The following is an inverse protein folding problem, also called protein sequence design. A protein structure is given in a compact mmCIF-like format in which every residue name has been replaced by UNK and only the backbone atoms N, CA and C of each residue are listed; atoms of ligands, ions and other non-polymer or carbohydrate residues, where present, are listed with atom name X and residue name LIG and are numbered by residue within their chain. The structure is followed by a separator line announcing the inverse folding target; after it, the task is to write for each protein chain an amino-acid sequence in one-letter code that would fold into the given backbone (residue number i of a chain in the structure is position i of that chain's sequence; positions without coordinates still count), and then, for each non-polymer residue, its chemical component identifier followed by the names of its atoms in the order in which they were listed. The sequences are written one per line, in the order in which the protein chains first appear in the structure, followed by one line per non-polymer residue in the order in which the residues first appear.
data_IF_906297889635
#
_entry.id   IF_906297889635
#
_cell.length_a   1.000
_cell.length_b   1.000
_cell.length_c   1.000
_cell.angle_alpha   90.00
_cell.angle_beta   90.00
_cell.angle_gamma   90.00
#
_symmetry.space_group_name_H-M   'P 1'
#
loop_
_entity.id
_entity.type
_entity.pdbx_description
1 polymer ?
#
# COMPACT_ATOMS: atom_id res chain seq x y z
N UNK A 1 -5.89 2.38 19.58
CA UNK A 1 -5.10 2.15 18.68
C UNK A 1 -6.10 1.27 17.41
N UNK A 2 -6.40 1.38 17.01
CA UNK A 2 -7.69 0.73 15.68
C UNK A 2 -6.38 -0.26 15.07
N UNK A 3 -6.39 -1.85 14.95
CA UNK A 3 -6.12 -2.89 14.65
C UNK A 3 -6.69 -2.93 13.06
N UNK A 4 -5.07 -2.84 12.43
CA UNK A 4 -5.79 -3.61 10.79
C UNK A 4 -5.81 -5.20 11.07
N UNK A 5 -6.83 -5.02 10.13
CA UNK A 5 -6.83 -6.93 9.85
C UNK A 5 -7.04 -7.43 8.60
N UNK A 6 -6.70 -8.49 8.17
CA UNK A 6 -6.91 -8.64 6.90
C UNK A 6 -8.11 -8.82 6.06
N UNK A 7 -8.01 -7.84 4.77
CA UNK A 7 -9.28 -7.34 3.71
C UNK A 7 -9.80 -5.82 4.32
N UNK A 8 -9.09 -4.92 5.29
CA UNK A 8 -9.28 -3.85 5.09
C UNK A 8 -8.67 -3.01 4.45
N UNK A 9 -9.34 -2.07 3.79
CA UNK A 9 -8.40 -0.44 3.04
C UNK A 9 -7.87 0.37 4.09
N UNK A 10 -6.71 0.54 3.55
CA UNK A 10 -5.70 1.86 4.04
C UNK A 10 -5.65 2.92 3.54
N UNK A 11 -5.34 3.60 3.88
CA UNK A 11 -5.21 5.09 2.85
C UNK A 11 -3.40 5.50 3.59
N UNK A 12 -2.62 5.14 3.19
CA UNK A 12 -1.58 5.92 3.17
C UNK A 12 -0.39 6.43 2.20
N UNK A 13 0.39 7.03 2.41
CA UNK A 13 1.12 7.88 1.35
C UNK A 13 2.42 6.92 0.92
N UNK A 14 2.16 7.46 -0.29
CA UNK A 14 3.12 6.50 -1.31
C UNK A 14 3.70 7.49 -2.54
N UNK A 15 4.86 7.38 -3.02
CA UNK A 15 5.77 6.48 -2.85
C UNK A 15 6.32 6.64 -1.01
N UNK A 16 6.50 5.44 -0.15
CA UNK A 16 7.31 5.89 0.97
C UNK A 16 8.75 5.96 1.53
N UNK A 17 9.34 6.20 -0.07
CA UNK A 17 10.96 6.17 -0.26
C UNK A 17 10.95 7.90 -0.81
N UNK A 18 9.85 8.83 -1.61
CA UNK A 18 10.18 10.06 -2.07
C UNK A 18 8.75 10.88 -0.97
N UNK A 19 9.14 11.07 0.05
CA UNK A 19 8.33 12.07 1.07
C UNK A 19 8.35 13.33 0.25
N UNK A 20 8.76 13.81 -0.77
CA UNK A 20 8.70 14.84 -2.00
C UNK A 20 7.32 14.47 -2.65
N UNK A 21 6.84 13.88 -2.70
CA UNK A 21 5.57 13.69 -3.64
C UNK A 21 4.49 12.50 -3.47
N UNK A 22 4.14 12.67 -2.01
CA UNK A 22 3.60 11.74 -1.48
C UNK A 22 2.23 12.03 -1.62
N UNK A 23 1.20 11.19 -3.01
CA UNK A 23 -0.10 10.79 -2.76
C UNK A 23 -0.85 10.25 -1.82
N UNK A 24 -1.61 10.63 -1.12
CA UNK A 24 -2.74 9.60 0.01
C UNK A 24 -2.91 8.19 -1.36
N UNK A 25 -2.18 7.15 -1.34
CA UNK A 25 -3.20 6.07 -2.03
C UNK A 25 -3.82 4.51 -1.07
N UNK A 26 -4.70 4.25 -1.83
CA UNK A 26 -5.21 3.15 -1.00
C UNK A 26 -4.54 1.59 -0.91
N UNK A 27 -4.79 0.91 0.13
CA UNK A 27 -3.89 -0.32 -0.11
C UNK A 27 -4.89 -0.94 0.69
N UNK A 28 -4.96 -2.46 0.24
CA UNK A 28 -5.45 -3.53 0.62
C UNK A 28 -4.47 -4.64 2.05
N UNK A 29 -4.87 -4.15 3.59
CA UNK A 29 -4.15 -5.13 4.38
C UNK A 29 -4.12 -6.77 3.34
N UNK A 30 -2.83 -7.40 3.51
CA UNK A 30 -3.08 -8.85 3.04
C UNK A 30 -2.75 -9.89 4.03
N UNK A 31 -1.71 -9.09 5.52
CA UNK A 31 -1.45 -10.12 6.55
C UNK A 31 -1.16 -9.11 7.44
N UNK A 32 -1.90 -9.61 8.80
CA UNK A 32 -1.36 -8.62 10.08
C UNK A 32 -0.36 -9.67 10.34
N UNK A 33 0.90 -9.27 10.95
CA UNK A 33 1.87 -9.21 11.17
C UNK A 33 2.19 -9.27 13.05
N UNK A 34 2.72 -10.01 13.63
CA UNK A 34 3.18 -10.01 14.90
C UNK A 34 3.49 -8.90 15.35
N UNK A 35 2.87 -7.92 16.35
CA UNK A 35 3.37 -6.52 16.44
C UNK A 35 2.52 -5.69 15.83
N UNK A 36 3.37 -4.37 15.24
CA UNK A 36 2.71 -3.19 14.96
C UNK A 36 2.74 -3.51 13.61
N UNK A 37 3.44 -4.76 12.69
CA UNK A 37 3.62 -4.31 11.23
C UNK A 37 2.40 -5.15 10.50
N UNK A 38 2.35 -4.95 9.35
CA UNK A 38 1.26 -5.67 8.48
C UNK A 38 1.93 -5.67 6.92
N UNK A 39 1.30 -6.53 6.30
CA UNK A 39 1.90 -6.73 4.72
C UNK A 39 0.47 -5.91 4.20
N UNK A 40 0.93 -4.90 3.02
CA UNK A 40 -0.09 -4.68 2.10
C UNK A 40 -0.05 -4.53 0.88
N UNK A 41 -1.18 -4.46 0.20
CA UNK A 41 -1.18 -4.71 -1.75
C UNK A 41 -1.43 -3.47 -2.22
N UNK A 42 -0.97 -2.65 -2.90
CA UNK A 42 -1.54 -1.37 -3.58
C UNK A 42 -2.24 -1.43 -4.36
N UNK A 43 -3.07 -0.92 -4.19
CA UNK A 43 -4.36 -0.52 -4.99
C UNK A 43 -3.86 0.60 -6.33
N UNK A 44 -4.09 0.69 -7.08
CA UNK A 44 -4.07 1.56 -8.41
C UNK A 44 -4.90 1.68 -9.37
N UNK A 45 -5.35 2.96 -10.18
CA UNK A 45 -6.15 2.92 -11.15
C UNK A 45 -5.75 2.90 -12.60
N UNK A 46 -4.20 2.52 -12.32
CA UNK A 46 -3.15 2.85 -13.96
C UNK A 46 -2.27 1.87 -13.44
N UNK A 47 -1.99 1.09 -14.40
CA UNK A 47 -0.75 -0.04 -13.87
C UNK A 47 0.65 1.10 -14.15
N UNK A 48 1.61 1.03 -13.14
CA UNK A 48 2.83 1.78 -13.40
C UNK A 48 3.45 1.28 -14.56
N UNK A 49 4.04 2.13 -15.14
CA UNK A 49 4.71 2.10 -16.42
C UNK A 49 6.20 1.37 -16.18
N UNK A 50 6.63 1.48 -14.78
CA UNK A 50 7.57 0.23 -14.66
C UNK A 50 7.41 -1.67 -14.77
N UNK A 51 6.07 -1.55 -14.67
CA UNK A 51 5.73 -2.89 -14.08
C UNK A 51 4.90 -3.50 -16.04
N UNK A 52 5.13 -2.44 -16.57
CA UNK A 52 4.39 -2.77 -18.20
C UNK A 52 6.06 -3.24 -18.93
N UNK A 53 6.77 -2.92 -18.65
CA UNK A 53 8.71 -3.00 -18.76
C UNK A 53 8.46 -4.51 -19.28
N UNK A 54 7.71 -5.57 -18.65
CA UNK A 54 8.24 -7.11 -18.06
C UNK A 54 7.14 -7.47 -19.27
N UNK A 55 6.52 -6.83 -19.93
CA UNK A 55 5.36 -7.42 -20.85
C UNK A 55 6.26 -7.38 -22.56
#
# INVERSE_FOLDING_TARGET
MARFIKGDVVVLLFPFLDLTQSKKRPALVVADLKGNDVILCQITGRVPDRLTKFK
#
